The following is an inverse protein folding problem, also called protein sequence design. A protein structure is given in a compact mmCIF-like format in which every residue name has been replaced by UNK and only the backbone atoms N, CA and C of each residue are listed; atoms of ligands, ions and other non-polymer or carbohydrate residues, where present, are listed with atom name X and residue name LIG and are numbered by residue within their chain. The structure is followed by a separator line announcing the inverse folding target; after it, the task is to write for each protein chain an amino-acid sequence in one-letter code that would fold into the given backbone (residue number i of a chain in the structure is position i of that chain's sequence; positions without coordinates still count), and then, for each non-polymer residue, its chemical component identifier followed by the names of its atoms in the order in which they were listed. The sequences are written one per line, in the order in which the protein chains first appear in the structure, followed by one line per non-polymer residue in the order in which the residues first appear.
data_IF_782845521616
#
_entry.id   IF_782845521616
#
_cell.length_a   1.000
_cell.length_b   1.000
_cell.length_c   1.000
_cell.angle_alpha   90.00
_cell.angle_beta   90.00
_cell.angle_gamma   90.00
#
_symmetry.space_group_name_H-M   'P 1'
#
loop_
_entity.id
_entity.type
_entity.pdbx_description
1 polymer ?
#
# COMPACT_ATOMS: atom_id res chain seq x y z
N UNK A 1 -14.96 -17.86 4.92
CA UNK A 1 -13.44 -17.93 4.74
C UNK A 1 -12.69 -16.32 5.26
N UNK A 2 -12.17 -16.91 6.62
CA UNK A 2 -11.56 -15.52 7.24
C UNK A 2 -10.33 -14.70 6.24
N UNK A 3 -10.62 -13.98 5.91
CA UNK A 3 -9.33 -13.57 5.08
C UNK A 3 -8.39 -12.86 6.20
N UNK A 4 -7.40 -13.25 6.46
CA UNK A 4 -6.58 -12.73 8.12
C UNK A 4 -5.15 -12.97 7.32
N UNK A 5 -4.81 -11.39 7.14
CA UNK A 5 -4.01 -10.87 6.47
C UNK A 5 -2.53 -10.89 7.24
N UNK A 6 -2.60 -11.48 8.81
CA UNK A 6 -1.86 -10.76 9.60
C UNK A 6 -1.23 -11.95 9.84
N UNK A 7 -1.36 -13.09 9.36
CA UNK A 7 -0.08 -14.35 9.28
C UNK A 7 0.95 -13.85 7.79
N UNK A 8 0.09 -13.27 6.45
CA UNK A 8 0.72 -13.14 6.20
C UNK A 8 1.74 -11.50 5.94
N UNK A 9 1.67 -10.97 6.48
CA UNK A 9 2.31 -9.44 7.05
C UNK A 9 3.29 -10.00 7.40
N UNK A 10 2.95 -11.23 9.06
CA UNK A 10 4.32 -11.42 9.47
C UNK A 10 5.10 -11.85 9.06
N UNK A 11 5.04 -12.73 7.97
CA UNK A 11 5.98 -13.28 6.78
C UNK A 11 6.92 -12.56 6.12
N UNK A 12 5.93 -11.11 5.81
CA UNK A 12 6.71 -10.24 4.84
C UNK A 12 7.72 -9.61 5.79
N UNK A 13 7.41 -9.02 7.02
CA UNK A 13 8.17 -8.63 7.98
C UNK A 13 9.38 -8.96 8.23
N UNK A 14 9.57 -10.72 8.61
CA UNK A 14 10.62 -11.62 8.39
C UNK A 14 11.71 -11.42 6.76
N UNK A 15 10.39 -11.10 6.30
CA UNK A 15 11.21 -11.47 4.83
C UNK A 15 11.82 -10.07 3.97
N UNK A 16 11.03 -8.91 4.64
CA UNK A 16 11.61 -7.79 4.47
C UNK A 16 13.33 -7.42 5.55
N UNK A 17 12.92 -8.23 6.73
CA UNK A 17 14.15 -7.82 8.01
C UNK A 17 15.68 -8.83 7.41
N UNK A 18 15.31 -10.20 6.85
CA UNK A 18 16.20 -10.83 5.87
C UNK A 18 17.06 -10.02 5.09
N UNK A 19 15.92 -9.50 4.20
CA UNK A 19 16.42 -8.54 3.20
C UNK A 19 17.40 -7.80 3.44
N UNK A 20 16.77 -6.92 4.07
CA UNK A 20 17.67 -6.20 4.71
C UNK A 20 19.41 -6.25 5.54
N UNK A 21 19.02 -7.61 6.27
CA UNK A 21 20.42 -8.28 7.10
C UNK A 21 21.08 -8.44 5.60
N UNK A 22 20.45 -8.91 4.44
CA UNK A 22 21.41 -10.02 3.58
C UNK A 22 22.06 -8.57 2.90
N UNK A 23 22.01 -7.09 2.64
CA UNK A 23 22.78 -6.41 2.34
C UNK A 23 23.28 -5.56 3.32
N UNK A 24 23.07 -5.85 4.87
CA UNK A 24 23.87 -4.75 5.66
C UNK A 24 25.37 -4.25 5.70
N UNK A 25 26.13 -5.28 5.27
CA UNK A 25 27.35 -4.73 4.86
C UNK A 25 27.67 -3.78 3.95
N UNK A 26 27.35 -4.33 2.60
CA UNK A 26 27.31 -2.94 1.84
C UNK A 26 26.52 -2.19 2.17
N UNK A 27 25.80 -1.90 2.96
CA UNK A 27 24.66 -0.37 3.30
C UNK A 27 26.01 -0.13 4.56
N UNK A 28 26.40 -0.66 5.27
CA UNK A 28 27.59 0.33 6.14
C UNK A 28 28.86 0.82 5.33
N UNK A 29 29.18 0.19 4.75
CA UNK A 29 30.24 0.72 3.82
C UNK A 29 29.94 1.76 2.96
N UNK A 30 28.24 2.18 2.66
CA UNK A 30 28.08 2.77 1.34
C UNK A 30 27.56 4.54 2.02
N UNK A 31 28.38 5.56 2.01
CA UNK A 31 28.07 6.78 2.41
C UNK A 31 27.01 7.89 1.41
N UNK A 32 27.19 7.57 0.11
CA UNK A 32 25.83 7.87 -0.32
C UNK A 32 24.72 7.62 0.34
N UNK A 33 23.92 8.50 1.09
CA UNK A 33 22.52 8.01 1.30
C UNK A 33 22.07 8.05 -0.14
N UNK A 34 21.70 8.44 -1.21
CA UNK A 34 20.64 7.97 -2.51
C UNK A 34 20.71 6.54 -2.74
N UNK A 35 22.54 6.03 -3.01
CA UNK A 35 22.53 4.81 -3.48
C UNK A 35 22.11 3.57 -1.90
N UNK A 36 22.11 4.47 -0.91
CA UNK A 36 21.84 3.33 0.22
C UNK A 36 20.28 3.22 0.03
N UNK A 37 19.18 4.52 -0.36
CA UNK A 37 17.62 4.14 -0.40
C UNK A 37 17.63 3.40 -2.04
N UNK A 38 18.45 3.36 -2.75
CA UNK A 38 17.77 2.75 -4.10
C UNK A 38 18.38 1.44 -3.72
N UNK A 39 19.35 0.99 -2.75
CA UNK A 39 19.65 -0.28 -2.59
C UNK A 39 18.07 -0.97 -1.81
N UNK A 40 17.65 -0.46 -1.06
CA UNK A 40 16.82 -0.60 -0.15
C UNK A 40 15.34 -0.77 -0.85
N UNK A 41 15.30 0.55 -1.64
CA UNK A 41 14.13 0.34 -3.09
C UNK A 41 14.22 -0.94 -3.66
N UNK A 42 14.94 -1.08 -3.70
CA UNK A 42 15.62 -2.53 -4.71
C UNK A 42 15.09 -3.95 -4.12
N UNK A 43 15.73 -3.81 -3.00
CA UNK A 43 16.02 -5.31 -2.10
C UNK A 43 14.70 -5.47 -0.77
N UNK A 44 14.57 -4.37 -0.47
CA UNK A 44 13.68 -4.68 0.79
C UNK A 44 12.09 -4.33 0.89
N UNK A 45 12.16 -3.40 0.19
CA UNK A 45 10.69 -2.57 -0.27
C UNK A 45 10.33 -4.07 -1.17
N UNK A 46 10.37 -5.02 -1.84
CA UNK A 46 9.76 -5.62 -2.85
C UNK A 46 9.16 -6.93 -1.71
N UNK A 47 10.32 -7.18 -0.78
CA UNK A 47 10.28 -8.46 -0.04
C UNK A 47 9.31 -7.93 1.35
N UNK A 48 8.98 -6.47 1.61
CA UNK A 48 7.81 -6.04 2.66
C UNK A 48 6.58 -6.21 1.35
N UNK A 49 6.27 -5.90 0.35
CA UNK A 49 5.52 -5.27 -0.42
C UNK A 49 5.15 -6.78 -1.23
N UNK A 50 5.24 -7.88 -1.21
CA UNK A 50 4.84 -9.03 -1.87
C UNK A 50 3.77 -8.89 -1.57
N UNK A 51 2.76 -9.27 -3.16
CA UNK A 51 1.69 -9.43 -3.14
C UNK A 51 0.85 -8.74 -2.70
N UNK A 52 1.36 -7.20 -2.22
CA UNK A 52 0.61 -6.47 -1.05
C UNK A 52 -0.30 -5.78 -2.39
N UNK A 53 -0.19 -5.43 -3.79
CA UNK A 53 -1.40 -5.25 -4.71
C UNK A 53 -3.09 -5.65 -4.87
N UNK A 54 -2.94 -7.46 -4.22
CA UNK A 54 -4.19 -8.15 -3.94
C UNK A 54 -4.44 -7.87 -2.42
N UNK A 55 -4.09 -6.94 -1.67
CA UNK A 55 -4.29 -7.06 0.21
C UNK A 55 -5.39 -5.92 -0.22
N UNK A 56 -6.56 -6.21 0.71
CA UNK A 56 -7.52 -5.28 1.77
C UNK A 56 -6.89 -4.58 2.68
N UNK A 57 -5.83 -3.52 2.74
CA UNK A 57 -5.37 -3.25 3.94
C UNK A 57 -6.09 -2.53 4.55
N UNK A 58 -6.32 -3.15 6.03
CA UNK A 58 -7.05 -2.38 6.74
C UNK A 58 -5.68 -0.98 7.69
N UNK A 59 -6.15 -0.24 8.47
CA UNK A 59 -5.50 0.81 9.13
C UNK A 59 -4.68 0.47 10.35
N UNK A 60 -4.99 -0.90 10.27
CA UNK A 60 -3.57 -1.70 11.66
C UNK A 60 -2.75 -2.17 11.00
N UNK A 61 -3.11 -2.60 9.15
CA UNK A 61 -2.19 -3.53 8.91
C UNK A 61 -1.56 -2.73 8.29
N UNK A 62 -1.67 -1.27 7.46
CA UNK A 62 -0.97 -0.18 7.18
C UNK A 62 0.03 0.28 8.43
N UNK A 63 -0.68 0.56 9.58
CA UNK A 63 0.57 1.04 10.78
C UNK A 63 1.62 -0.14 10.77
N UNK A 64 1.07 -1.58 10.72
CA UNK A 64 2.10 -2.66 11.29
C UNK A 64 3.19 -2.70 9.94
N UNK A 65 2.91 -2.14 8.48
CA UNK A 65 3.58 -1.87 7.62
C UNK A 65 4.54 -1.22 7.72
N UNK A 66 4.00 0.24 8.25
CA UNK A 66 4.68 1.38 8.68
C UNK A 66 5.38 1.48 9.67
N UNK A 67 5.59 0.95 10.81
CA UNK A 67 6.18 0.28 11.94
C UNK A 67 7.38 -0.11 11.45
N UNK A 68 7.28 -1.46 10.76
CA UNK A 68 8.21 -2.40 10.31
C UNK A 68 9.66 -1.19 10.04
N UNK A 69 8.90 -0.69 8.30
CA UNK A 69 9.43 0.08 7.49
C UNK A 69 10.45 1.38 7.97
N UNK A 70 9.92 1.80 9.43
CA UNK A 70 10.58 2.85 10.16
C UNK A 70 11.39 2.11 11.19
N UNK A 71 11.28 1.18 11.42
CA UNK A 71 12.42 0.05 12.23
C UNK A 71 13.37 0.26 11.45
N UNK A 72 13.65 -0.52 10.28
CA UNK A 72 14.48 -0.86 9.58
C UNK A 72 14.91 0.65 8.64
N UNK A 73 14.33 1.41 8.88
CA UNK A 73 15.05 2.99 8.21
C UNK A 73 16.03 3.12 9.31
N UNK A 74 15.71 3.17 10.62
CA UNK A 74 16.13 4.12 12.18
C UNK A 74 17.26 2.91 11.40
N UNK A 75 17.23 1.48 11.72
CA UNK A 75 18.37 0.58 11.37
C UNK A 75 19.79 1.29 9.90
N UNK A 76 19.02 1.32 8.47
CA UNK A 76 19.69 1.92 7.62
C UNK A 76 20.24 3.52 8.03
N UNK A 77 20.12 4.58 8.89
CA UNK A 77 20.51 5.56 9.40
C UNK A 77 21.75 5.42 10.70
N UNK A 78 21.59 4.26 10.96
CA UNK A 78 22.54 4.16 12.25
C UNK A 78 21.89 4.13 13.45
N UNK A 79 20.23 4.46 13.51
CA UNK A 79 19.82 5.64 14.54
C UNK A 79 19.25 3.98 15.56
N UNK A 80 19.32 3.62 17.13
CA UNK A 80 18.92 3.24 17.96
C UNK A 80 17.40 4.28 17.93
N UNK A 81 16.63 3.58 19.04
CA UNK A 81 15.14 4.38 19.59
C UNK A 81 15.23 5.34 20.56
N UNK A 82 16.58 4.81 21.25
CA UNK A 82 16.97 6.11 22.28
C UNK A 82 17.56 6.83 22.09
N UNK A 83 18.61 6.96 20.71
CA UNK A 83 19.03 8.56 19.86
C UNK A 83 18.13 8.83 19.05
N UNK A 84 17.10 8.20 18.34
CA UNK A 84 16.01 8.98 17.93
C UNK A 84 15.39 9.72 18.88
N UNK A 85 14.93 9.55 20.38
CA UNK A 85 14.23 10.27 21.31
C UNK A 85 15.05 11.33 21.38
N UNK A 86 16.53 10.89 22.16
CA UNK A 86 17.21 11.98 22.25
C UNK A 86 17.61 13.03 21.09
N UNK A 87 17.60 12.84 20.06
CA UNK A 87 17.45 13.65 19.35
C UNK A 87 16.15 14.56 18.66
N UNK A 88 14.96 14.22 19.54
CA UNK A 88 13.64 14.82 19.43
C UNK A 88 13.44 14.24 18.03
N UNK A 89 13.91 13.07 17.14
CA UNK A 89 12.86 12.78 15.53
C UNK A 89 11.92 12.26 15.48
N UNK A 90 11.08 12.90 14.73
CA UNK A 90 10.00 12.39 14.56
C UNK A 90 10.26 11.24 13.24
N UNK A 91 9.09 10.35 13.39
CA UNK A 91 9.04 9.24 12.20
C UNK A 91 9.07 9.77 10.78
N UNK A 92 8.19 11.19 10.76
CA UNK A 92 8.87 12.08 9.28
C UNK A 92 10.12 12.38 9.34
N UNK A 93 10.92 12.36 9.91
CA UNK A 93 11.88 12.82 9.91
C UNK A 93 12.88 11.77 9.52
N UNK A 94 12.89 10.88 9.66
CA UNK A 94 13.36 9.63 9.88
C UNK A 94 13.11 9.12 8.22
N UNK A 95 11.35 9.29 7.52
CA UNK A 95 11.64 9.13 6.39
C UNK A 95 12.28 9.88 5.51
N UNK A 96 12.19 11.38 5.76
CA UNK A 96 12.79 12.59 4.80
C UNK A 96 14.44 12.11 5.04
N UNK A 97 15.19 11.67 6.05
CA UNK A 97 16.44 11.26 5.90
C UNK A 97 16.63 10.25 5.11
N UNK A 98 15.99 9.31 5.46
CA UNK A 98 16.54 8.00 4.78
C UNK A 98 16.05 8.34 3.22
N UNK A 99 15.26 9.06 2.52
CA UNK A 99 14.72 9.13 1.39
C UNK A 99 14.41 7.87 0.69
N UNK A 100 13.57 6.62 1.35
CA UNK A 100 13.41 5.64 1.29
C UNK A 100 12.14 5.49 0.39
N UNK A 101 11.66 5.21 -0.21
CA UNK A 101 10.24 4.91 -0.79
C UNK A 101 9.31 4.67 0.44
N UNK A 102 8.27 5.37 0.38
CA UNK A 102 7.11 4.84 1.28
C UNK A 102 6.43 3.50 0.86
N UNK A 103 6.45 2.60 1.72
CA UNK A 103 5.83 1.35 1.16
C UNK A 103 4.18 1.28 1.15
N UNK A 104 3.37 1.90 1.78
CA UNK A 104 2.39 2.05 1.35
C UNK A 104 1.95 2.78 0.29
N UNK A 105 2.36 4.00 -0.15
CA UNK A 105 2.59 4.13 -1.64
C UNK A 105 2.95 3.49 -2.84
N UNK A 106 4.23 2.76 -2.28
CA UNK A 106 4.38 1.60 -3.33
C UNK A 106 3.24 0.17 -3.54
N UNK A 107 2.72 -0.14 -2.33
CA UNK A 107 1.57 -1.19 -2.03
C UNK A 107 0.53 -0.28 -3.10
N UNK A 108 -0.34 0.82 -3.27
CA UNK A 108 -1.20 1.43 -3.71
C UNK A 108 -1.00 1.61 -4.87
N UNK A 109 0.50 2.05 -5.71
CA UNK A 109 0.45 1.73 -6.49
C UNK A 109 0.53 0.53 -7.41
N UNK A 110 1.21 -0.30 -6.92
CA UNK A 110 1.02 -1.65 -7.30
C UNK A 110 -0.59 -2.31 -7.60
N UNK A 111 -0.58 -2.13 -6.67
CA UNK A 111 -2.63 -2.40 -6.76
C UNK A 111 -3.10 -1.47 -7.72
N UNK A 112 -2.59 -0.38 -7.75
CA UNK A 112 -3.73 0.79 -9.05
C UNK A 112 -3.72 0.28 -10.51
N UNK A 113 -1.63 -0.16 -10.41
CA UNK A 113 -1.24 -1.02 -11.51
C UNK A 113 -1.79 -2.56 -11.98
N UNK A 114 -2.25 -3.27 -11.11
CA UNK A 114 -2.83 -4.31 -10.99
C UNK A 114 -4.20 -4.22 -11.50
N UNK A 115 -4.92 -3.27 -10.87
CA UNK A 115 -6.47 -3.19 -11.08
C UNK A 115 -7.03 -2.74 -12.54
N UNK A 116 -5.75 -2.02 -13.27
CA UNK A 116 -5.97 -1.42 -14.53
C UNK A 116 -5.57 -2.61 -15.11
N UNK A 117 -4.66 -3.30 -15.18
CA UNK A 117 -4.78 -5.02 -15.96
C UNK A 117 -5.87 -5.64 -15.61
N UNK A 118 -6.20 -5.55 -14.50
CA UNK A 118 -7.38 -6.46 -14.22
C UNK A 118 -8.71 -6.71 -15.08
N UNK A 119 -9.11 -5.11 -15.39
CA UNK A 119 -10.06 -4.32 -15.57
C UNK A 119 -9.65 -4.75 -17.73
N UNK A 120 -8.57 -4.39 -18.14
CA UNK A 120 -8.73 -4.63 -19.09
C UNK A 120 -8.59 -6.10 -19.81
N UNK A 121 -8.22 -7.05 -19.21
CA UNK A 121 -8.23 -8.43 -18.89
C UNK A 121 -9.63 -9.08 -19.54
N UNK A 122 -9.21 -9.57 -21.37
CA UNK A 122 -10.43 -10.20 -21.54
C UNK A 122 -10.45 -12.39 -21.76
N UNK A 123 -9.69 -12.75 -21.34
CA UNK A 123 -9.34 -13.84 -21.02
C UNK A 123 -10.42 -15.14 -19.73
N UNK A 124 -11.16 -14.55 -19.93
CA UNK A 124 -12.33 -15.28 -18.98
C UNK A 124 -11.78 -15.46 -17.99
N UNK A 125 -10.43 -15.06 -16.91
CA UNK A 125 -10.29 -15.83 -16.05
C UNK A 125 -10.82 -15.12 -14.97
N UNK A 126 -11.34 -16.00 -14.13
CA UNK A 126 -11.77 -15.89 -12.44
C UNK A 126 -11.59 -14.71 -11.91
N UNK A 127 -10.62 -14.48 -12.20
CA UNK A 127 -9.46 -13.04 -11.22
C UNK A 127 -10.69 -11.98 -11.82
N UNK A 128 -10.56 -11.68 -12.75
CA UNK A 128 -11.78 -10.80 -13.60
C UNK A 128 -13.09 -10.77 -13.23
N UNK A 129 -13.63 -12.14 -12.58
CA UNK A 129 -14.91 -12.47 -12.74
C UNK A 129 -15.48 -12.08 -11.58
N UNK A 130 -14.38 -12.39 -10.45
CA UNK A 130 -14.97 -12.22 -8.81
C UNK A 130 -14.59 -10.62 -8.55
N UNK A 131 -13.76 -10.09 -9.46
CA UNK A 131 -13.63 -8.53 -9.22
C UNK A 131 -14.96 -7.69 -9.00
N UNK A 132 -15.45 -8.05 -10.48
CA UNK A 132 -17.08 -7.55 -10.87
C UNK A 132 -18.29 -7.95 -10.17
N UNK A 133 -18.11 -9.26 -9.65
CA UNK A 133 -18.90 -10.26 -8.74
C UNK A 133 -19.65 -9.43 -7.81
N UNK A 134 -20.67 -9.50 -7.58
CA UNK A 134 -21.25 -8.30 -6.61
C UNK A 134 -22.77 -9.28 -5.98
N UNK A 135 -22.62 -10.21 -4.60
CA UNK A 135 -23.38 -11.31 -4.04
C UNK A 135 -24.28 -10.48 -3.62
N UNK A 136 -25.21 -10.57 -4.84
CA UNK A 136 -26.69 -10.04 -4.33
C UNK A 136 -28.14 -10.54 -3.49
N UNK A 137 -27.68 -11.62 -3.52
CA UNK A 137 -28.86 -12.72 -2.59
C UNK A 137 -28.16 -12.69 -0.96
N UNK A 138 -26.90 -12.67 -1.07
CA UNK A 138 -26.98 -12.55 0.55
C UNK A 138 -27.00 -11.57 1.60
N UNK A 139 -27.79 -12.13 2.60
CA UNK A 139 -27.96 -10.93 3.73
C UNK A 139 -26.61 -10.57 4.14
N UNK A 140 -26.52 -9.36 4.81
CA UNK A 140 -25.30 -8.81 5.25
C UNK A 140 -25.34 -9.42 6.97
N UNK A 141 -24.12 -9.54 7.92
CA UNK A 141 -24.28 -9.36 9.10
C UNK A 141 -24.58 -8.23 9.40
N UNK A 142 -25.39 -8.14 10.91
CA UNK A 142 -25.57 -6.54 11.16
C UNK A 142 -23.99 -5.84 11.72
N UNK A 143 -24.15 -4.66 11.31
CA UNK A 143 -22.88 -3.98 11.36
C UNK A 143 -22.38 -3.22 10.35
N UNK A 144 -20.97 -3.14 11.28
CA UNK A 144 -20.27 -2.34 9.40
C UNK A 144 -19.43 -3.34 8.72
N UNK A 145 -19.56 -3.83 7.01
CA UNK A 145 -19.30 -4.46 6.50
C UNK A 145 -17.42 -4.61 6.20
N UNK A 146 -17.37 -5.87 6.40
CA UNK A 146 -15.72 -5.92 6.35
C UNK A 146 -15.42 -5.27 5.03
N UNK A 147 -14.12 -4.91 5.16
CA UNK A 147 -13.48 -4.21 3.90
C UNK A 147 -13.10 -4.66 2.61
N UNK A 148 -13.47 -4.57 1.69
CA UNK A 148 -13.21 -4.88 0.40
C UNK A 148 -11.88 -5.01 -0.17
N UNK A 149 -11.21 -5.48 -0.98
CA UNK A 149 -10.25 -5.29 -2.28
C UNK A 149 -10.42 -3.67 -2.62
N UNK A 150 -12.03 -3.65 -3.24
CA UNK A 150 -11.84 -2.76 -4.40
C UNK A 150 -11.84 -1.73 -3.57
N UNK A 151 -12.85 -1.59 -2.55
CA UNK A 151 -13.11 -0.39 -1.91
C UNK A 151 -12.33 0.42 -1.86
N UNK A 152 -10.95 0.38 -1.49
CA UNK A 152 -9.92 1.27 -1.76
C UNK A 152 -9.55 1.98 -3.08
N UNK A 153 -10.19 1.21 -3.78
CA UNK A 153 -10.40 1.56 -5.59
C UNK A 153 -11.51 3.01 -5.62
N UNK A 154 -12.37 2.07 -5.07
CA UNK A 154 -13.94 3.03 -5.60
C UNK A 154 -13.29 4.51 -4.67
N UNK A 155 -13.19 4.34 -3.38
CA UNK A 155 -13.12 5.48 -2.77
C UNK A 155 -12.12 6.51 -3.54
N UNK A 156 -10.82 6.42 -3.95
CA UNK A 156 -9.63 7.22 -4.60
C UNK A 156 -10.35 8.04 -6.12
N UNK A 157 -10.86 6.88 -7.18
CA UNK A 157 -11.26 6.85 -8.37
C UNK A 157 -12.62 6.84 -8.99
N UNK A 158 -13.63 6.81 -7.91
CA UNK A 158 -14.78 6.87 -9.10
C UNK A 158 -15.19 8.33 -8.83
N UNK A 159 -15.86 8.71 -9.82
CA UNK A 159 -16.43 9.87 -9.92
C UNK A 159 -17.59 9.98 -8.83
N UNK A 160 -17.82 11.42 -8.50
CA UNK A 160 -19.25 11.45 -7.65
C UNK A 160 -19.84 13.15 -8.06
N UNK A 161 -21.13 12.80 -8.25
CA UNK A 161 -21.62 13.91 -8.64
C UNK A 161 -21.77 15.01 -7.31
N UNK A 162 -21.13 15.84 -7.13
CA UNK A 162 -21.06 16.86 -5.94
C UNK A 162 -22.29 17.25 -5.24
N UNK A 163 -23.76 17.35 -5.87
CA UNK A 163 -25.18 17.70 -5.70
C UNK A 163 -25.87 16.07 -4.46
N UNK A 164 -25.40 15.17 -5.51
CA UNK A 164 -26.33 13.83 -4.90
C UNK A 164 -25.52 12.57 -4.56
N UNK A 165 -24.30 13.16 -4.04
CA UNK A 165 -23.13 12.54 -3.77
C UNK A 165 -22.61 10.58 -4.62
N UNK A 166 -23.52 10.86 -5.85
CA UNK A 166 -23.91 9.49 -6.03
C UNK A 166 -22.53 9.31 -7.22
N UNK A 167 -22.10 8.07 -7.24
CA UNK A 167 -20.92 7.83 -8.23
C UNK A 167 -21.41 8.01 -9.77
N UNK A 168 -21.16 9.23 -10.78
CA UNK A 168 -21.25 9.28 -11.36
C UNK A 168 -20.27 8.38 -12.41
N UNK A 169 -19.09 7.84 -12.62
CA UNK A 169 -18.23 7.26 -12.74
C UNK A 169 -17.66 5.93 -12.12
N UNK A 170 -17.73 4.68 -12.30
CA UNK A 170 -17.46 4.15 -11.47
C UNK A 170 -15.86 4.06 -12.00
N UNK A 171 -15.03 3.49 -11.01
CA UNK A 171 -13.17 3.17 -11.40
C UNK A 171 -12.86 2.62 -12.34
N UNK A 172 -13.93 1.04 -12.19
CA UNK A 172 -13.59 -0.10 -13.18
C UNK A 172 -13.64 0.56 -14.89
N UNK A 173 -14.75 1.28 -15.17
CA UNK A 173 -14.81 2.34 -16.38
C UNK A 173 -13.97 2.99 -16.45
N UNK A 174 -13.02 3.97 -15.68
CA UNK A 174 -11.84 4.72 -16.12
C UNK A 174 -11.14 3.41 -16.16
N UNK A 175 -10.33 2.71 -15.73
CA UNK A 175 -9.37 1.56 -15.60
C UNK A 175 -9.49 1.07 -17.06
N UNK A 176 -10.31 1.05 -18.01
CA UNK A 176 -10.32 0.31 -19.64
C UNK A 176 -9.42 1.56 -20.28
N UNK A 177 -9.60 2.92 -20.39
CA UNK A 177 -8.32 3.28 -20.70
C UNK A 177 -7.28 3.51 -20.16
N UNK A 178 -5.89 2.63 -20.62
CA UNK A 178 -4.60 2.79 -19.72
C UNK A 178 -4.29 4.22 -19.52
N UNK A 179 -4.23 5.12 -20.52
CA UNK A 179 -3.71 6.89 -20.75
C UNK A 179 -4.28 7.45 -19.15
N UNK A 180 -5.99 7.20 -19.39
CA UNK A 180 -6.54 8.03 -18.20
C UNK A 180 -5.85 7.15 -16.89
N UNK A 181 -6.17 5.78 -16.93
CA UNK A 181 -5.83 5.57 -15.67
C UNK A 181 -4.41 5.64 -15.43
N UNK A 182 -3.50 5.78 -16.07
CA UNK A 182 -2.06 5.91 -15.45
C UNK A 182 -1.88 7.66 -15.11
N UNK A 183 -2.86 8.55 -15.83
CA UNK A 183 -2.69 9.87 -15.59
C UNK A 183 -3.45 9.64 -14.11
N UNK A 184 -4.56 9.13 -13.77
CA UNK A 184 -5.65 9.13 -12.59
C UNK A 184 -4.46 8.78 -11.14
N UNK A 185 -3.64 8.24 -11.63
CA UNK A 185 -2.35 7.79 -10.45
C UNK A 185 -1.99 9.25 -9.49
N UNK A 186 -2.46 9.48 -8.13
CA UNK A 186 -1.72 10.55 -7.65
C UNK A 186 -1.35 9.54 -6.02
N UNK A 187 0.02 9.92 -5.95
CA UNK A 187 0.57 9.29 -4.36
C UNK A 187 0.17 9.78 -3.28
N UNK A 188 -0.60 11.33 -3.31
CA UNK A 188 -1.10 12.27 -2.48
C UNK A 188 -2.26 11.83 -2.12
N UNK A 189 -3.15 10.94 -2.65
CA UNK A 189 -4.39 9.95 -2.47
C UNK A 189 -3.74 8.36 -1.77
N UNK A 190 -2.62 8.11 -1.80
CA UNK A 190 -2.29 6.89 -0.78
C UNK A 190 -2.53 6.92 0.14
N UNK A 191 -2.73 5.96 0.82
CA UNK A 191 -3.28 6.36 2.62
C UNK A 191 -4.31 7.45 2.85
N UNK A 192 -4.67 7.96 2.03
CA UNK A 192 -6.48 8.54 2.88
C UNK A 192 -7.44 7.66 2.42
N UNK A 193 -7.72 7.08 3.76
CA UNK A 193 -8.87 6.30 3.67
C UNK A 193 -9.64 7.06 5.10
N UNK A 194 -10.27 7.85 4.56
CA UNK A 194 -11.19 8.79 5.65
C UNK A 194 -10.43 9.37 6.97
N UNK A 195 -10.52 10.95 6.65
CA UNK A 195 -9.96 12.02 7.78
C UNK A 195 -11.81 12.42 7.34
N UNK A 196 -12.22 12.45 6.14
CA UNK A 196 -13.42 13.00 6.01
C UNK A 196 -14.32 12.12 6.07
N UNK A 197 -15.38 11.29 7.14
CA UNK A 197 -16.55 11.06 7.42
C UNK A 197 -17.27 12.50 7.65
N UNK A 198 -17.30 13.65 6.63
CA UNK A 198 -18.39 14.80 6.81
C UNK A 198 -19.49 14.10 6.96
N UNK A 199 -20.39 14.27 8.61
CA UNK A 199 -21.69 14.38 8.38
C UNK A 199 -22.59 13.95 7.86
#
# INVERSE_FOLDING_TARGET
MRNDLTRELARRRKAGWAAFNSIRSVLEDTRDCKLRADLFNSTVLPALSYAGETWALTKSLERNLMSTQASIGRRLLGLTLSRQRELKLHNSDIRAMSKVRDVLVHVDEAKHRFAGHLMRREDGRWSSATIRWYPREKKWPHGRPPLRWADSLSYRNNAYDPESFRVTTHWTTRAQDREQWKRSWDPRKANRRADGRVV
#
